data_IF_776636912937
#
_entry.id   IF_776636912937
#
_cell.length_a   1.000
_cell.length_b   1.000
_cell.length_c   1.000
_cell.angle_alpha   90.00
_cell.angle_beta   90.00
_cell.angle_gamma   90.00
#
_symmetry.space_group_name_H-M   'P 1'
#
loop_
_entity.id
_entity.type
_entity.pdbx_description
1 polymer ?
#
# COMPACT_ATOMS: atom_id res chain seq x y z
N UNK A 1 12.16 -3.23 -38.37
CA UNK A 1 10.87 -2.30 -37.80
C UNK A 1 11.69 -1.44 -36.66
N UNK A 2 11.84 -0.49 -37.24
CA UNK A 2 11.97 0.70 -35.95
C UNK A 2 10.68 1.29 -35.22
N UNK A 3 10.58 1.16 -34.22
CA UNK A 3 9.24 1.40 -33.46
C UNK A 3 9.52 1.61 -32.02
N UNK A 4 9.60 3.01 -31.74
CA UNK A 4 8.98 3.94 -30.71
C UNK A 4 9.92 3.72 -29.29
N UNK A 5 10.94 4.87 -29.32
CA UNK A 5 11.55 5.30 -28.26
C UNK A 5 10.59 5.91 -27.58
N UNK A 6 9.25 5.43 -26.74
CA UNK A 6 8.89 6.55 -25.81
C UNK A 6 9.48 6.78 -24.86
N UNK A 7 9.47 8.06 -24.21
CA UNK A 7 10.90 8.21 -22.91
C UNK A 7 9.59 7.33 -22.23
N UNK A 8 11.09 6.71 -21.53
CA UNK A 8 10.54 5.75 -20.11
C UNK A 8 9.60 6.12 -18.99
N UNK A 9 8.35 5.52 -19.20
CA UNK A 9 7.61 5.81 -18.35
C UNK A 9 7.79 5.58 -17.02
N UNK A 10 7.60 6.51 -15.88
CA UNK A 10 7.92 6.32 -14.73
C UNK A 10 7.17 5.01 -13.96
N UNK A 11 7.97 4.33 -13.25
CA UNK A 11 7.20 3.03 -13.05
C UNK A 11 6.04 3.19 -11.26
N UNK A 12 4.93 2.39 -11.94
CA UNK A 12 3.79 3.16 -10.88
C UNK A 12 4.12 1.60 -9.90
N UNK A 13 4.56 1.94 -8.56
CA UNK A 13 4.51 1.11 -7.56
C UNK A 13 3.62 1.46 -6.37
N UNK A 14 2.34 0.62 -5.71
CA UNK A 14 1.60 0.77 -4.84
C UNK A 14 2.28 0.27 -3.81
N UNK A 15 2.62 0.88 -2.17
CA UNK A 15 2.45 0.67 -1.18
C UNK A 15 0.78 0.99 -0.75
N UNK A 16 0.19 -0.35 -0.41
CA UNK A 16 -0.78 -0.92 0.67
C UNK A 16 -0.84 -1.85 1.99
N UNK A 17 -1.61 -0.93 2.85
CA UNK A 17 -1.12 -1.62 4.22
C UNK A 17 -2.02 -1.06 5.28
N UNK A 18 -1.18 -1.11 6.34
CA UNK A 18 -1.76 -0.60 7.69
C UNK A 18 -1.25 1.02 7.88
N UNK A 19 -1.48 1.44 9.35
CA UNK A 19 -0.30 2.78 9.64
C UNK A 19 0.64 3.17 9.45
N UNK A 20 1.85 1.73 9.23
CA UNK A 20 2.99 1.68 8.89
C UNK A 20 3.27 2.55 7.48
N UNK A 21 2.09 1.73 6.60
CA UNK A 21 2.30 2.35 5.17
C UNK A 21 1.73 4.00 5.12
N UNK A 22 0.60 3.68 5.88
CA UNK A 22 -0.03 5.34 6.15
C UNK A 22 0.73 6.58 6.61
N UNK A 23 1.80 6.03 7.42
CA UNK A 23 3.27 7.09 7.66
C UNK A 23 2.59 7.02 9.43
N UNK A 24 1.99 6.69 9.68
CA UNK A 24 1.36 7.22 11.27
C UNK A 24 2.22 7.39 12.34
N UNK A 25 2.50 8.46 12.53
CA UNK A 25 3.44 9.12 13.70
C UNK A 25 2.68 10.24 14.57
N UNK A 26 3.08 10.59 15.94
CA UNK A 26 3.07 11.41 16.85
C UNK A 26 1.55 11.23 17.12
N UNK A 27 0.84 10.12 17.42
CA UNK A 27 -0.43 9.51 17.86
C UNK A 27 -1.49 9.67 16.70
N UNK A 28 -1.02 9.78 15.15
CA UNK A 28 -2.05 10.61 14.11
C UNK A 28 -1.61 11.89 13.85
N UNK A 29 -1.72 12.73 14.96
CA UNK A 29 -1.39 13.83 14.42
C UNK A 29 -0.37 14.32 13.54
N UNK A 30 0.50 13.08 12.87
CA UNK A 30 1.73 13.41 11.82
C UNK A 30 1.61 12.56 11.04
N UNK A 31 2.01 12.33 10.09
CA UNK A 31 1.99 11.10 8.67
C UNK A 31 3.65 11.98 8.17
N UNK A 32 4.22 10.46 7.95
CA UNK A 32 5.56 10.39 7.29
C UNK A 32 5.68 9.91 5.85
N UNK A 33 6.18 10.14 4.98
CA UNK A 33 5.77 9.84 4.07
C UNK A 33 6.86 8.71 3.37
N UNK A 34 6.34 7.47 3.93
CA UNK A 34 6.80 5.94 3.46
C UNK A 34 7.04 6.09 2.19
N UNK A 35 6.14 6.20 1.23
CA UNK A 35 6.07 5.44 -0.19
C UNK A 35 7.38 6.51 -0.51
N UNK A 36 7.35 7.75 -0.01
CA UNK A 36 8.13 8.36 -1.00
C UNK A 36 9.81 8.16 -0.50
N UNK A 37 9.79 8.07 0.63
CA UNK A 37 11.02 7.59 0.98
C UNK A 37 11.65 6.32 0.11
N UNK A 38 10.83 4.95 0.41
CA UNK A 38 11.13 3.88 -0.36
C UNK A 38 11.39 4.25 -2.10
N UNK A 39 10.45 5.31 -2.75
CA UNK A 39 11.11 5.33 -4.20
C UNK A 39 12.77 6.37 -4.35
N UNK A 40 13.23 7.02 -3.40
CA UNK A 40 13.90 7.46 -2.94
C UNK A 40 15.18 6.45 -2.87
N UNK A 41 14.92 6.02 -2.19
CA UNK A 41 15.96 4.41 -1.75
C UNK A 41 16.05 3.43 -3.07
N UNK A 42 15.15 3.54 -3.97
CA UNK A 42 15.16 2.32 -5.13
C UNK A 42 15.72 3.53 -6.17
N UNK A 43 15.22 5.00 -6.10
CA UNK A 43 16.29 5.05 -7.38
C UNK A 43 17.77 5.19 -7.22
N UNK A 44 17.70 5.50 -5.39
CA UNK A 44 19.28 5.43 -5.22
C UNK A 44 20.10 4.12 -5.76
N UNK A 45 19.76 3.24 -5.47
CA UNK A 45 20.16 2.10 -5.19
C UNK A 45 20.13 1.12 -6.56
N UNK A 46 19.01 1.39 -7.25
CA UNK A 46 19.25 0.64 -8.52
C UNK A 46 18.40 1.37 -9.88
N UNK A 47 18.91 2.90 -9.47
CA UNK A 47 18.98 3.79 -10.39
C UNK A 47 17.67 3.72 -11.09
N UNK A 48 16.17 3.55 -11.11
CA UNK A 48 15.04 3.49 -11.74
C UNK A 48 14.28 4.23 -10.88
N UNK A 49 13.60 5.27 -11.80
CA UNK A 49 12.55 6.06 -11.66
C UNK A 49 11.35 5.37 -11.47
N UNK A 50 10.78 5.60 -10.01
CA UNK A 50 9.27 5.62 -9.46
C UNK A 50 8.12 6.57 -8.95
N UNK A 51 6.99 6.15 -9.38
CA UNK A 51 6.14 7.06 -8.38
C UNK A 51 5.88 5.96 -7.23
N UNK A 52 5.26 6.55 -6.59
CA UNK A 52 4.59 5.98 -5.44
C UNK A 52 3.20 6.18 -5.49
N UNK A 53 2.36 4.70 -5.19
CA UNK A 53 0.89 5.05 -5.23
C UNK A 53 1.16 4.72 -3.67
N UNK A 54 0.43 5.55 -2.25
CA UNK A 54 0.44 5.17 -1.18
C UNK A 54 -1.02 4.86 -0.89
N UNK A 55 -2.01 3.73 -0.21
CA UNK A 55 -2.87 3.45 0.44
C UNK A 55 -3.27 2.14 1.90
N UNK A 56 -2.23 3.56 2.72
CA UNK A 56 -2.57 2.78 3.74
C UNK A 56 -3.75 2.69 4.95
N UNK A 57 -4.68 1.88 5.36
CA UNK A 57 -5.68 2.23 6.50
C UNK A 57 -5.10 2.03 8.00
N UNK A 58 -4.73 2.52 8.50
CA UNK A 58 -4.85 2.89 10.14
C UNK A 58 -5.51 1.86 10.98
N UNK A 59 -4.59 1.40 11.73
CA UNK A 59 -5.28 0.15 12.77
C UNK A 59 -6.39 -1.01 11.73
N UNK A 60 -6.23 -1.60 10.43
CA UNK A 60 -6.68 -2.55 10.11
C UNK A 60 -5.84 -4.02 10.43
N UNK A 61 -6.37 -4.87 10.29
CA UNK A 61 -6.11 -6.20 10.40
C UNK A 61 -6.03 -6.71 8.53
N UNK A 62 -5.00 -7.91 8.68
CA UNK A 62 -5.24 -8.25 7.26
C UNK A 62 -6.33 -8.95 7.00
N UNK A 63 -7.51 -9.32 8.00
CA UNK A 63 -8.22 -10.22 7.32
C UNK A 63 -9.73 -8.51 7.13
N UNK A 64 -9.53 -7.60 7.31
CA UNK A 64 -10.20 -6.41 7.00
C UNK A 64 -9.62 -6.23 5.56
N UNK A 65 -8.78 -5.79 5.65
CA UNK A 65 -8.03 -5.47 4.36
C UNK A 65 -9.01 -6.71 2.86
N UNK A 66 -8.86 -7.66 3.45
CA UNK A 66 -9.66 -8.46 2.52
C UNK A 66 -10.74 -8.52 2.55
N UNK A 67 -11.60 -8.36 3.46
CA UNK A 67 -13.06 -7.93 3.23
C UNK A 67 -13.23 -6.71 2.51
N UNK A 68 -12.49 -5.34 2.94
CA UNK A 68 -12.43 -4.67 1.97
C UNK A 68 -12.30 -4.48 0.43
N UNK A 69 -11.93 -5.33 -0.21
CA UNK A 69 -10.72 -5.37 -1.19
C UNK A 69 -11.53 -4.77 -2.60
N UNK A 70 -12.95 -4.80 -2.12
CA UNK A 70 -13.75 -3.96 -3.61
C UNK A 70 -14.71 -2.34 -3.31
N UNK A 71 -13.80 -2.43 -1.92
CA UNK A 71 -14.76 -0.76 -1.55
C UNK A 71 -14.06 0.52 -2.31
N UNK A 72 -14.71 1.14 -2.41
CA UNK A 72 -14.82 2.23 -3.03
C UNK A 72 -14.46 3.36 -1.99
N UNK A 73 -14.51 3.19 -0.59
CA UNK A 73 -14.35 3.92 0.72
C UNK A 73 -14.19 2.92 1.56
N UNK A 74 -13.20 3.15 2.25
CA UNK A 74 -12.58 2.49 3.57
C UNK A 74 -11.48 3.82 4.25
N UNK A 75 -12.39 3.52 5.76
CA UNK A 75 -12.50 4.27 6.71
C UNK A 75 -11.39 3.86 7.59
N UNK A 76 -10.30 4.75 8.31
CA UNK A 76 -9.52 3.83 9.12
C UNK A 76 -9.72 4.21 10.90
N UNK A 77 -8.90 3.96 11.63
CA UNK A 77 -9.21 4.49 12.62
C UNK A 77 -8.43 6.03 13.35
N UNK A 78 -7.67 6.42 12.01
CA UNK A 78 -7.47 7.78 11.95
C UNK A 78 -8.61 8.95 11.09
N UNK A 79 -10.04 8.01 10.97
CA UNK A 79 -10.98 8.99 10.16
C UNK A 79 -10.33 8.97 8.68
N UNK A 80 -9.15 8.93 8.14
CA UNK A 80 -8.72 8.70 6.76
C UNK A 80 -8.98 8.13 6.12
N UNK A 81 -9.29 8.17 4.84
CA UNK A 81 -10.48 7.32 3.90
C UNK A 81 -9.24 6.94 2.92
N UNK A 82 -9.16 5.70 2.28
CA UNK A 82 -8.75 4.82 1.27
C UNK A 82 -9.73 4.15 0.08
N UNK A 83 -9.11 3.32 -0.17
CA UNK A 83 -10.16 2.23 -1.59
C UNK A 83 -9.64 0.45 -0.93
N UNK A 84 -9.86 0.02 -1.41
CA UNK A 84 -9.56 -1.73 -1.43
C UNK A 84 -8.66 -1.74 -2.34
N UNK A 85 -7.46 -2.44 -2.31
CA UNK A 85 -6.86 -3.02 -2.84
C UNK A 85 -7.20 -3.62 -4.49
N UNK A 86 -8.24 -4.74 -4.63
CA UNK A 86 -8.52 -4.97 -5.87
C UNK A 86 -9.38 -3.59 -6.61
N UNK A 87 -10.02 -2.65 -6.01
CA UNK A 87 -10.83 -1.11 -6.39
C UNK A 87 -9.50 -0.29 -7.05
N UNK A 88 -8.42 -0.62 -6.39
CA UNK A 88 -7.26 0.50 -6.81
C UNK A 88 -6.80 -0.63 -8.15
N UNK A 89 -6.48 -1.79 -7.95
CA UNK A 89 -5.88 -2.33 -9.17
C UNK A 89 -6.86 -2.71 -10.47
N UNK A 90 -8.48 -2.21 -10.40
CA UNK A 90 -9.42 -1.77 -11.58
C UNK A 90 -9.49 -0.41 -12.08
N UNK A 91 -8.49 0.38 -11.46
CA UNK A 91 -8.37 1.80 -12.02
C UNK A 91 -7.85 1.76 -13.77
N UNK A 92 -8.14 2.78 -14.35
CA UNK A 92 -7.60 3.21 -15.39
C UNK A 92 -6.04 3.50 -15.90
N UNK A 93 -5.48 3.56 -14.46
CA UNK A 93 -3.89 3.20 -14.61
C UNK A 93 -3.60 2.26 -13.42
N UNK A 94 -3.55 1.20 -13.26
CA UNK A 94 -3.05 0.31 -12.28
C UNK A 94 -1.49 0.27 -11.87
N UNK A 95 -0.94 0.06 -10.74
CA UNK A 95 0.37 -0.02 -10.33
C UNK A 95 1.12 -0.88 -11.18
N UNK A 96 1.97 -1.10 -11.65
CA UNK A 96 2.76 -2.64 -11.84
C UNK A 96 3.24 -3.56 -10.96
N UNK A 97 3.57 -2.45 -10.00
CA UNK A 97 3.79 -3.72 -8.51
C UNK A 97 3.18 -3.26 -7.55
N UNK A 98 2.80 -4.25 -6.58
CA UNK A 98 1.96 -3.93 -4.98
C UNK A 98 2.60 -4.31 -4.52
N UNK A 99 2.95 -3.59 -3.09
CA UNK A 99 3.89 -3.91 -1.76
C UNK A 99 2.31 -3.57 -1.04
N UNK A 100 2.26 -4.96 -0.33
CA UNK A 100 1.95 -5.01 0.50
C UNK A 100 2.36 -5.52 1.89
N UNK A 101 2.17 -4.68 3.00
CA UNK A 101 2.47 -4.66 4.58
C UNK A 101 1.17 -5.07 5.21
N UNK A 102 1.27 -6.10 5.70
CA UNK A 102 -0.16 -6.17 7.20
C UNK A 102 0.47 -7.21 8.11
N UNK A 103 -0.67 -7.24 8.81
CA UNK A 103 -0.08 -8.03 9.97
C UNK A 103 0.38 -7.82 11.32
N UNK A 104 0.56 -6.16 11.43
CA UNK A 104 1.08 -5.78 12.73
C UNK A 104 -0.05 -5.56 13.63
N UNK A 105 -1.12 -5.10 13.02
CA UNK A 105 -2.07 -4.56 14.34
C UNK A 105 -2.74 -5.89 14.42
N UNK A 106 -2.70 -7.34 13.83
CA UNK A 106 -2.98 -8.92 13.98
C UNK A 106 -2.22 -8.89 15.25
N UNK A 107 -1.15 -8.95 15.10
CA UNK A 107 -0.04 -9.55 16.27
C UNK A 107 -0.62 -8.25 17.44
N UNK A 108 -0.76 -7.19 17.02
CA UNK A 108 -1.11 -6.70 18.63
C UNK A 108 -2.78 -7.19 18.85
N UNK A 109 -3.66 -7.59 18.60
CA UNK A 109 -4.39 -8.63 18.53
C UNK A 109 -4.89 -9.90 19.42
N UNK A 110 -3.20 -10.18 19.06
CA UNK A 110 -2.45 -11.50 19.35
C UNK A 110 -3.35 -12.61 18.79
N UNK A 111 -3.56 -12.10 17.35
CA UNK A 111 -3.95 -13.24 16.47
C UNK A 111 -2.95 -13.94 16.19
N UNK A 112 -3.33 -15.56 15.84
CA UNK A 112 -2.17 -16.93 15.02
C UNK A 112 -1.79 -16.24 14.00
N UNK A 113 -0.25 -16.16 14.23
CA UNK A 113 0.52 -16.45 12.77
C UNK A 113 -0.11 -16.94 11.74
N UNK A 114 -0.71 -18.22 11.70
CA UNK A 114 -1.16 -19.40 10.08
C UNK A 114 -2.56 -18.18 9.93
N UNK A 115 -3.37 -17.89 10.72
CA UNK A 115 -4.77 -17.00 10.14
C UNK A 115 -4.17 -15.54 9.80
N UNK A 116 -3.24 -14.86 10.14
CA UNK A 116 -2.58 -13.59 9.77
C UNK A 116 -2.31 -14.14 7.96
N UNK A 117 -1.22 -15.33 7.94
CA UNK A 117 -0.65 -15.51 6.70
C UNK A 117 -1.83 -16.16 5.57
N UNK A 118 -3.09 -16.52 6.18
CA UNK A 118 -4.07 -17.08 5.45
C UNK A 118 -5.30 -15.62 4.72
N UNK A 119 -4.59 -14.71 5.32
CA UNK A 119 -5.49 -13.72 4.91
C UNK A 119 -4.58 -12.96 3.91
N UNK A 120 -3.89 -12.81 4.03
CA UNK A 120 -2.53 -12.83 3.41
C UNK A 120 -2.74 -13.31 2.03
N UNK A 121 -3.05 -14.27 2.01
CA UNK A 121 -2.74 -15.23 0.68
C UNK A 121 -3.99 -15.34 -0.23
N UNK A 122 -5.04 -14.05 0.51
CA UNK A 122 -6.78 -14.07 -0.46
C UNK A 122 -6.52 -12.96 -1.31
#
# INVERSE_FOLDING_TARGET
RAGGGGAPGLHRVLCYGDSLTAGFCAHGKVFEPYGQALIEALAASVGTECEALVCGHSGHLASEMVTNLDSSKVSDVASRTGKGLRRILREEQPPELALIMAGTNDLGKSRRPEDIFQDICR
#
